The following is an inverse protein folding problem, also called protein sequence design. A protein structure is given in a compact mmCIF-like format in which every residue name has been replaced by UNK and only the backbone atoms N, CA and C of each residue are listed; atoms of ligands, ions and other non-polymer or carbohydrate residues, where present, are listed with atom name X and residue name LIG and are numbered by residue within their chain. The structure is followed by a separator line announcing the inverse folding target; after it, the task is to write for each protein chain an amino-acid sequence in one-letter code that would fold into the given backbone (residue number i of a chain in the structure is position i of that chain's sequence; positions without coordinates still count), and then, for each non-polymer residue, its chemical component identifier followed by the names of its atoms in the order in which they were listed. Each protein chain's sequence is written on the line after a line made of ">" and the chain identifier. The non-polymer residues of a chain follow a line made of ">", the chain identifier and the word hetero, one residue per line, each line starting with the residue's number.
data_IF_894029714639
#
_entry.id   IF_894029714639
#
_cell.length_a   1.000
_cell.length_b   1.000
_cell.length_c   1.000
_cell.angle_alpha   90.00
_cell.angle_beta   90.00
_cell.angle_gamma   90.00
#
_symmetry.space_group_name_H-M   'P 1'
#
loop_
_entity.id
_entity.type
_entity.pdbx_description
1 polymer ?
#
# COMPACT_ATOMS: atom_id res chain seq x y z
N UNK A 1 7.46 -23.95 -15.54
CA UNK A 1 6.22 -24.61 -15.00
C UNK A 1 5.70 -24.40 -14.14
N UNK A 2 5.99 -22.74 -13.66
CA UNK A 2 5.00 -22.19 -12.35
C UNK A 2 4.33 -21.75 -12.39
N UNK A 3 3.80 -20.79 -13.68
CA UNK A 3 2.46 -19.96 -13.64
C UNK A 3 0.44 -20.83 -12.98
N UNK A 4 0.83 -21.98 -12.80
CA UNK A 4 -0.23 -22.47 -12.60
C UNK A 4 -0.95 -22.91 -10.87
N UNK A 5 -0.25 -22.53 -10.41
CA UNK A 5 -0.37 -22.59 -8.27
C UNK A 5 -0.71 -20.97 -7.89
N UNK A 6 -0.75 -20.05 -8.90
CA UNK A 6 -1.96 -18.63 -8.86
C UNK A 6 -3.33 -18.55 -9.06
N UNK A 7 -3.45 -19.73 -9.31
CA UNK A 7 -5.25 -19.79 -9.55
C UNK A 7 -6.31 -20.11 -8.02
N UNK A 8 -6.04 -20.42 -7.07
CA UNK A 8 -6.82 -21.38 -5.92
C UNK A 8 -6.32 -20.39 -4.97
N UNK A 9 -6.02 -19.60 -4.49
CA UNK A 9 -6.21 -18.58 -3.70
C UNK A 9 -7.17 -19.14 -2.27
N UNK A 10 -7.30 -19.57 -1.49
CA UNK A 10 -8.59 -19.87 -0.78
C UNK A 10 -9.33 -18.73 -0.48
N UNK A 11 -8.71 -17.57 -0.36
CA UNK A 11 -10.02 -16.70 0.18
C UNK A 11 -10.92 -15.54 -1.40
N UNK A 12 -11.90 -16.19 -1.50
CA UNK A 12 -13.16 -15.14 -2.14
C UNK A 12 -13.79 -13.85 -1.60
N UNK A 13 -12.79 -13.37 -0.92
CA UNK A 13 -13.05 -11.71 -0.45
C UNK A 13 -13.44 -10.84 -1.30
N UNK A 14 -14.99 -10.52 -1.79
CA UNK A 14 -15.11 -9.23 -2.17
C UNK A 14 -14.83 -8.23 -1.88
N UNK A 15 -14.48 -7.20 -1.51
CA UNK A 15 -14.20 -5.87 -1.15
C UNK A 15 -15.44 -5.11 -1.05
N UNK A 16 -15.79 -4.59 0.15
CA UNK A 16 -17.36 -3.99 0.77
C UNK A 16 -17.46 -2.44 -0.04
N UNK A 17 -16.25 -1.66 -0.24
CA UNK A 17 -16.05 -0.69 -0.60
C UNK A 17 -15.43 0.06 -1.59
N UNK A 18 -15.60 0.98 -2.13
CA UNK A 18 -14.66 1.52 -3.40
C UNK A 18 -13.78 2.51 -2.86
N UNK A 19 -13.61 2.83 -1.78
CA UNK A 19 -12.49 3.80 -1.13
C UNK A 19 -11.13 3.72 -1.77
N UNK A 20 -10.48 4.95 -2.09
CA UNK A 20 -9.30 4.99 -2.10
C UNK A 20 -9.12 4.28 -4.02
N UNK A 21 -10.09 3.57 -4.29
CA UNK A 21 -9.96 3.29 -5.65
C UNK A 21 -9.63 4.72 -7.02
N UNK A 22 -9.66 5.21 -6.31
CA UNK A 22 -8.72 6.64 -7.82
C UNK A 22 -7.04 6.36 -7.60
N UNK A 23 -6.91 6.95 -8.65
CA UNK A 23 -5.25 7.15 -9.62
C UNK A 23 -4.57 7.39 -9.02
N UNK A 24 -3.21 7.39 -8.45
CA UNK A 24 -1.90 8.45 -7.98
C UNK A 24 -1.58 8.80 -8.82
N UNK A 25 -1.86 8.69 -9.76
CA UNK A 25 -1.32 9.65 -11.04
C UNK A 25 -2.51 10.76 -11.38
N UNK A 26 -3.59 10.44 -11.32
CA UNK A 26 -4.68 11.32 -11.23
C UNK A 26 -4.55 12.23 -10.07
N UNK A 27 -4.74 11.68 -8.97
CA UNK A 27 -4.09 12.50 -7.62
C UNK A 27 -3.02 13.71 -7.91
N UNK A 28 -1.90 13.03 -8.45
CA UNK A 28 -0.98 13.93 -8.55
C UNK A 28 -1.06 15.36 -9.36
N UNK A 29 -1.49 14.92 -11.02
CA UNK A 29 -1.98 16.01 -11.88
C UNK A 29 -3.50 16.84 -11.00
N UNK A 30 -4.09 16.04 -10.39
CA UNK A 30 -5.15 17.13 -9.49
C UNK A 30 -4.23 18.11 -8.91
N UNK A 31 -3.33 17.44 -7.58
CA UNK A 31 -2.92 18.32 -6.75
C UNK A 31 -2.03 19.94 -7.49
N UNK A 32 -1.35 19.55 -8.51
CA UNK A 32 -0.72 20.50 -9.49
C UNK A 32 -1.45 21.79 -9.88
N UNK A 33 -2.43 21.09 -10.64
CA UNK A 33 -3.59 21.74 -11.33
C UNK A 33 -3.97 23.26 -10.26
N UNK A 34 -4.29 22.18 -9.03
CA UNK A 34 -4.74 23.49 -8.19
C UNK A 34 -3.64 24.08 -7.55
N UNK A 35 -2.72 23.51 -7.23
CA UNK A 35 -1.56 24.92 -6.65
C UNK A 35 -1.42 25.82 -7.89
N UNK A 36 -0.98 25.52 -8.89
CA UNK A 36 -1.13 26.19 -10.00
C UNK A 36 -2.13 27.52 -10.65
N UNK A 37 -3.43 27.24 -9.49
CA UNK A 37 -4.70 28.07 -9.49
C UNK A 37 -5.32 27.50 -10.92
N UNK A 38 -4.64 26.43 -12.00
CA UNK A 38 -5.75 26.45 -13.01
C UNK A 38 -6.93 25.96 -12.79
N UNK A 39 -7.43 25.52 -11.87
CA UNK A 39 -8.93 24.62 -11.48
C UNK A 39 -8.98 24.97 -10.28
N UNK A 40 -10.01 25.10 -9.73
CA UNK A 40 -10.82 25.17 -8.25
C UNK A 40 -11.52 23.78 -7.93
N UNK A 41 -11.30 23.37 -6.80
CA UNK A 41 -11.44 21.84 -6.04
C UNK A 41 -12.37 21.25 -6.77
N UNK A 42 -14.07 21.91 -7.30
CA UNK A 42 -15.04 20.85 -7.40
C UNK A 42 -14.63 20.57 -9.39
N UNK A 43 -14.21 21.50 -10.07
CA UNK A 43 -13.69 20.95 -11.36
C UNK A 43 -12.29 19.92 -11.43
N UNK A 44 -11.37 19.97 -10.96
CA UNK A 44 -10.04 19.44 -10.67
C UNK A 44 -10.66 17.81 -10.07
N UNK A 45 -11.78 18.00 -9.49
CA UNK A 45 -11.99 16.88 -8.60
C UNK A 45 -13.31 15.91 -9.64
N UNK A 46 -13.69 16.66 -10.51
CA UNK A 46 -14.65 15.78 -11.74
C UNK A 46 -13.56 15.46 -12.67
N UNK A 47 -12.83 16.15 -13.33
CA UNK A 47 -12.12 16.26 -14.33
C UNK A 47 -10.95 15.12 -14.16
N UNK A 48 -10.26 14.85 -13.26
CA UNK A 48 -9.40 13.75 -13.11
C UNK A 48 -10.15 12.70 -12.29
N UNK A 49 -11.07 12.65 -11.81
CA UNK A 49 -12.25 11.67 -11.62
C UNK A 49 -11.39 11.49 -9.54
N UNK A 50 -11.24 12.12 -8.79
CA UNK A 50 -10.76 12.26 -7.46
C UNK A 50 -11.84 12.52 -6.82
N UNK A 51 -12.04 12.02 -5.21
CA UNK A 51 -12.77 12.87 -4.24
C UNK A 51 -12.12 14.38 -3.68
N UNK A 52 -13.59 14.73 -4.29
CA UNK A 52 -12.53 16.52 -3.59
C UNK A 52 -12.21 16.76 -2.32
N UNK A 53 -12.97 16.03 -0.29
CA UNK A 53 -12.96 15.72 -0.10
C UNK A 53 -11.52 15.37 0.55
N UNK A 54 -10.79 14.03 -0.22
CA UNK A 54 -9.76 13.56 -0.23
C UNK A 54 -8.89 14.31 -0.93
N UNK A 55 -9.03 15.46 -1.68
CA UNK A 55 -8.21 16.49 -2.52
C UNK A 55 -7.85 17.09 -1.27
N UNK A 56 -8.79 18.35 -1.20
CA UNK A 56 -8.24 19.22 -0.12
C UNK A 56 -8.27 18.77 1.20
N UNK A 57 -8.04 17.76 1.77
CA UNK A 57 -7.13 16.71 2.73
C UNK A 57 -5.68 16.69 2.60
N UNK A 58 -5.61 16.26 1.13
CA UNK A 58 -3.94 16.26 0.49
C UNK A 58 -3.51 17.54 0.80
N UNK A 59 -4.06 18.55 -0.04
CA UNK A 59 -3.58 19.38 -0.47
C UNK A 59 -3.17 20.21 0.76
N UNK A 60 -4.21 20.26 1.77
CA UNK A 60 -3.82 21.08 3.21
C UNK A 60 -3.27 20.45 4.10
N UNK A 61 -2.29 19.32 3.78
CA UNK A 61 -1.85 18.76 4.49
C UNK A 61 -1.77 17.93 5.78
N UNK A 62 -3.54 17.89 5.93
CA UNK A 62 -4.49 17.64 6.82
C UNK A 62 -4.29 16.12 7.49
N UNK A 63 -3.13 15.08 6.58
CA UNK A 63 -3.48 14.06 6.79
C UNK A 63 -1.77 13.19 7.40
N UNK A 64 -2.07 12.99 8.46
CA UNK A 64 -0.73 11.98 9.59
C UNK A 64 0.17 10.89 8.68
N UNK A 65 -0.30 10.55 8.03
CA UNK A 65 -0.25 9.25 7.20
C UNK A 65 0.03 9.52 5.62
N UNK A 66 -0.97 9.36 5.18
CA UNK A 66 -1.22 9.73 3.70
C UNK A 66 -0.97 11.14 2.91
N UNK A 67 0.02 10.80 2.50
CA UNK A 67 1.06 12.37 1.99
C UNK A 67 0.89 12.40 0.40
N UNK A 68 0.64 13.42 -0.18
CA UNK A 68 0.91 13.57 -1.54
C UNK A 68 -0.27 13.06 -2.02
N UNK A 69 0.73 11.74 -3.19
CA UNK A 69 -0.55 11.04 -3.98
C UNK A 69 -0.33 9.24 -2.86
N UNK A 70 0.49 9.22 -2.80
CA UNK A 70 0.66 7.73 -1.90
C UNK A 70 -0.81 7.55 -0.82
N UNK A 71 -1.23 6.58 -1.52
CA UNK A 71 -2.55 5.63 -0.88
C UNK A 71 -1.51 5.03 0.59
N UNK A 72 -2.81 5.27 1.43
CA UNK A 72 -2.53 4.67 2.62
C UNK A 72 -4.11 4.19 3.23
N UNK A 73 -4.76 3.29 3.43
CA UNK A 73 -5.84 2.67 4.39
C UNK A 73 -5.70 1.75 5.40
N UNK A 74 -6.39 2.07 6.71
CA UNK A 74 -6.70 1.69 7.36
C UNK A 74 -5.36 2.47 8.61
N UNK A 75 -5.26 1.47 9.51
CA UNK A 75 -4.35 2.52 10.88
C UNK A 75 -3.07 2.06 11.10
N UNK A 76 -2.68 0.25 10.71
CA UNK A 76 -1.51 -0.45 10.43
C UNK A 76 -0.36 0.04 9.74
N UNK A 77 0.67 0.54 9.88
CA UNK A 77 1.96 0.98 9.13
C UNK A 77 3.03 -0.31 9.23
N UNK A 78 3.53 -0.17 8.08
CA UNK A 78 4.72 -1.43 7.50
C UNK A 78 5.92 -1.58 8.72
N UNK A 79 6.12 -2.00 9.97
CA UNK A 79 6.96 -1.97 10.73
C UNK A 79 8.85 -2.64 10.19
N UNK A 80 8.44 -3.74 9.64
CA UNK A 80 9.77 -3.85 8.92
C UNK A 80 9.57 -2.57 7.62
N UNK A 81 10.62 -2.77 6.81
CA UNK A 81 11.44 -1.81 6.07
C UNK A 81 11.69 -2.92 4.49
N UNK A 82 11.30 -2.36 3.60
CA UNK A 82 11.27 -3.41 2.32
C UNK A 82 13.04 -4.28 2.56
N UNK A 83 14.04 -3.83 2.49
CA UNK A 83 15.52 -4.36 2.80
C UNK A 83 15.34 -5.38 4.51
N UNK A 84 14.72 -5.55 5.18
CA UNK A 84 14.82 -6.67 6.37
C UNK A 84 13.79 -7.49 5.86
N UNK A 85 12.88 -7.57 4.91
CA UNK A 85 11.51 -8.22 4.06
C UNK A 85 12.25 -9.23 3.43
N UNK A 86 13.03 -8.31 2.55
CA UNK A 86 13.94 -9.42 1.44
C UNK A 86 14.62 -9.90 2.42
N UNK A 87 15.93 -9.71 3.11
CA UNK A 87 16.50 -10.34 3.77
C UNK A 87 16.11 -11.74 4.50
N UNK A 88 14.79 -11.06 5.51
CA UNK A 88 14.21 -12.43 6.27
C UNK A 88 13.59 -13.27 4.98
N UNK A 89 13.13 -13.03 3.65
CA UNK A 89 12.67 -14.39 2.89
C UNK A 89 13.79 -14.80 2.39
N UNK A 90 15.03 -14.47 2.09
CA UNK A 90 16.17 -14.93 1.60
C UNK A 90 17.13 -15.45 2.81
N UNK A 91 16.79 -15.65 3.90
CA UNK A 91 17.03 -16.05 5.04
C UNK A 91 16.62 -17.69 5.30
N UNK A 92 14.84 -17.61 5.38
CA UNK A 92 13.71 -18.28 5.05
C UNK A 92 14.02 -19.63 4.38
N UNK A 93 14.34 -18.77 2.70
CA UNK A 93 14.61 -20.12 1.62
C UNK A 93 16.08 -20.47 1.41
N UNK A 94 16.82 -19.87 2.80
CA UNK A 94 17.83 -20.49 2.38
C UNK A 94 18.32 -21.29 3.74
N UNK A 95 16.99 -21.71 4.84
CA UNK A 95 16.85 -23.11 5.91
C UNK A 95 16.16 -23.77 4.91
N UNK A 96 15.13 -23.48 4.55
CA UNK A 96 14.36 -24.66 3.32
C UNK A 96 15.15 -25.47 2.41
N UNK A 97 16.13 -24.67 1.69
CA UNK A 97 16.98 -25.47 1.06
C UNK A 97 18.34 -26.35 2.32
N UNK A 98 18.34 -26.18 3.31
CA UNK A 98 19.19 -27.47 4.03
C UNK A 98 18.31 -28.02 5.01
N UNK A 99 16.90 -28.42 4.30
CA UNK A 99 15.88 -29.05 5.09
C UNK A 99 15.49 -28.73 6.58
N UNK A 100 16.01 -27.49 6.68
CA UNK A 100 15.57 -26.50 7.78
C UNK A 100 13.96 -26.06 7.41
N UNK A 101 12.69 -26.81 7.91
CA UNK A 101 11.70 -26.21 7.74
C UNK A 101 11.38 -25.57 8.56
N UNK A 102 10.30 -24.14 8.46
CA UNK A 102 10.26 -23.25 9.79
C UNK A 102 8.78 -23.43 9.80
N UNK A 103 8.16 -23.08 10.83
CA UNK A 103 6.95 -23.14 11.18
C UNK A 103 6.42 -21.62 10.81
N UNK A 104 5.25 -21.14 10.60
CA UNK A 104 4.62 -19.98 11.04
C UNK A 104 4.84 -19.18 11.84
N UNK A 105 4.71 -20.32 13.31
CA UNK A 105 5.42 -19.30 14.57
C UNK A 105 7.11 -19.25 14.68
N UNK A 106 7.89 -19.68 13.78
CA UNK A 106 9.18 -19.55 14.04
C UNK A 106 9.17 -17.74 13.18
N UNK A 107 8.75 -17.60 12.30
CA UNK A 107 8.46 -16.81 11.37
C UNK A 107 8.18 -15.40 12.01
N UNK A 108 7.43 -15.86 12.68
CA UNK A 108 6.25 -14.46 13.71
C UNK A 108 7.16 -14.31 14.56
N UNK A 109 8.32 -14.91 15.35
CA UNK A 109 9.64 -14.65 16.23
C UNK A 109 10.26 -13.79 15.57
N UNK A 110 10.82 -14.70 14.50
CA UNK A 110 11.95 -13.81 13.44
C UNK A 110 11.40 -12.89 13.09
N UNK A 111 10.38 -12.54 12.55
CA UNK A 111 9.66 -11.04 12.49
C UNK A 111 9.80 -10.18 13.67
N UNK A 112 9.33 -10.84 14.85
CA UNK A 112 9.29 -9.76 15.95
C UNK A 112 10.65 -9.54 16.35
N UNK A 113 11.60 -10.09 16.31
CA UNK A 113 12.84 -10.08 16.91
C UNK A 113 13.19 -8.59 15.80
N UNK A 114 13.53 -8.98 14.72
CA UNK A 114 13.73 -8.42 13.75
C UNK A 114 13.11 -6.78 14.04
N UNK A 115 11.92 -6.70 14.02
CA UNK A 115 11.10 -5.12 14.48
C UNK A 115 11.50 -4.12 15.71
N UNK A 116 12.26 -3.13 15.11
CA UNK A 116 12.43 -1.89 15.86
C UNK A 116 11.24 -0.90 15.79
#
# INVERSE_FOLDING_TARGET
>A
MYTRVLKEMVSNYKRKTNRGAWNEKNMERTLLAVAEKRMGWLKASRHFQVPQATLRRRAMNLNKIAVRTRKHLGRHKTTLNRELEEALVEHMLALEARFFGLTTVDVCILAYELAV
#
